data_IF_126537141424
#
_entry.id   IF_126537141424
#
_cell.length_a   1.000
_cell.length_b   1.000
_cell.length_c   1.000
_cell.angle_alpha   90.00
_cell.angle_beta   90.00
_cell.angle_gamma   90.00
#
_symmetry.space_group_name_H-M   'P 1'
#
loop_
_entity.id
_entity.type
_entity.pdbx_description
1 polymer ?
#
# COMPACT_ATOMS: atom_id res chain seq x y z
N UNK A 1 24.38 -24.57 4.10
CA UNK A 1 23.21 -23.54 4.93
C UNK A 1 22.60 -22.98 4.25
N UNK A 2 21.00 -23.33 4.58
CA UNK A 2 20.24 -21.70 3.55
C UNK A 2 20.94 -20.55 4.56
N UNK A 3 20.90 -19.82 3.78
CA UNK A 3 21.48 -18.41 4.28
C UNK A 3 20.09 -17.46 4.84
N UNK A 4 20.35 -17.71 6.41
CA UNK A 4 18.89 -16.59 6.97
C UNK A 4 19.11 -15.08 5.97
N UNK A 5 17.50 -15.35 5.65
CA UNK A 5 17.33 -13.44 5.24
C UNK A 5 17.73 -12.72 6.32
N UNK A 6 18.33 -11.57 6.40
CA UNK A 6 18.81 -10.74 7.04
C UNK A 6 17.95 -9.72 7.05
N UNK A 7 16.80 -8.91 6.05
CA UNK A 7 15.78 -8.25 6.10
C UNK A 7 14.87 -8.92 6.76
N UNK A 8 14.24 -9.95 6.94
CA UNK A 8 13.19 -10.85 7.58
C UNK A 8 13.70 -10.71 9.07
N UNK A 9 14.80 -10.67 9.37
CA UNK A 9 15.53 -10.81 10.65
C UNK A 9 15.20 -9.05 11.20
N UNK A 10 15.62 -8.19 10.79
CA UNK A 10 15.49 -7.03 10.97
C UNK A 10 13.92 -6.78 10.91
N UNK A 11 13.05 -7.13 9.99
CA UNK A 11 11.75 -6.68 10.01
C UNK A 11 11.24 -7.30 11.39
N UNK A 12 11.84 -8.06 11.73
CA UNK A 12 11.27 -8.94 13.27
C UNK A 12 11.55 -7.83 14.19
N UNK A 13 12.93 -7.67 14.54
CA UNK A 13 13.43 -7.05 15.65
C UNK A 13 12.76 -5.79 15.84
N UNK A 14 12.76 -5.16 14.69
CA UNK A 14 11.83 -3.39 14.08
C UNK A 14 10.09 -3.82 15.13
N UNK A 15 9.77 -5.23 14.55
CA UNK A 15 8.21 -5.03 15.19
C UNK A 15 8.54 -5.51 16.50
N UNK A 16 9.33 -6.32 17.31
CA UNK A 16 9.60 -6.43 18.68
C UNK A 16 9.77 -5.46 19.52
N UNK A 17 10.23 -4.50 19.01
CA UNK A 17 10.85 -3.46 19.64
C UNK A 17 9.27 -2.06 20.05
N UNK A 18 8.59 -2.13 18.37
CA UNK A 18 7.63 -1.20 18.44
C UNK A 18 6.53 -1.90 19.40
N UNK A 19 6.51 -3.02 19.48
CA UNK A 19 5.28 -3.81 19.58
C UNK A 19 5.85 -3.51 21.71
N UNK A 20 6.82 -3.98 22.41
CA UNK A 20 7.57 -3.07 23.19
C UNK A 20 7.33 -1.74 23.63
N UNK A 21 7.75 -0.91 22.89
CA UNK A 21 7.96 0.61 23.06
C UNK A 21 6.57 0.81 22.87
N UNK A 22 6.24 1.10 21.85
CA UNK A 22 4.77 1.99 21.18
C UNK A 22 3.34 1.17 22.15
N UNK A 23 3.49 -0.08 22.44
CA UNK A 23 2.03 -0.68 22.68
C UNK A 23 2.07 -1.15 24.33
N UNK A 24 3.61 -0.64 24.63
CA UNK A 24 4.43 -1.41 25.73
C UNK A 24 3.74 -3.04 26.41
N UNK A 25 4.29 -4.10 25.45
CA UNK A 25 4.01 -5.74 25.72
C UNK A 25 5.51 -6.05 26.15
N UNK A 26 4.71 -7.24 27.04
CA UNK A 26 5.77 -8.03 27.75
C UNK A 26 6.61 -8.66 26.44
N UNK A 27 8.57 -8.06 26.81
CA UNK A 27 9.08 -8.88 25.44
C UNK A 27 8.74 -10.54 24.76
N UNK A 28 8.38 -11.36 26.04
CA UNK A 28 8.05 -12.24 25.71
C UNK A 28 7.15 -12.48 24.73
N UNK A 29 5.91 -12.40 24.54
CA UNK A 29 4.54 -12.28 24.37
C UNK A 29 5.25 -11.35 22.49
N UNK A 30 5.55 -10.33 22.75
CA UNK A 30 6.24 -9.10 21.59
C UNK A 30 6.83 -10.34 20.77
N UNK A 31 7.85 -11.16 21.13
CA UNK A 31 9.13 -11.77 20.67
C UNK A 31 7.88 -13.03 19.51
N UNK A 32 7.16 -13.93 20.48
CA UNK A 32 6.32 -14.69 19.65
C UNK A 32 5.71 -13.99 19.18
N UNK A 33 4.90 -12.83 18.70
CA UNK A 33 3.89 -12.32 17.74
C UNK A 33 4.90 -11.96 16.65
N UNK A 34 6.15 -11.34 16.62
CA UNK A 34 6.90 -10.93 15.99
C UNK A 34 7.22 -11.81 14.84
N UNK A 35 7.58 -13.02 15.52
CA UNK A 35 8.23 -13.98 14.76
C UNK A 35 7.29 -14.83 13.92
N UNK A 36 5.83 -14.95 14.31
CA UNK A 36 4.36 -15.22 14.14
C UNK A 36 4.18 -13.93 12.14
N UNK A 37 4.29 -13.27 12.82
CA UNK A 37 4.53 -12.61 11.76
C UNK A 37 5.22 -12.48 10.40
N UNK A 38 6.74 -12.81 10.73
CA UNK A 38 7.36 -12.71 9.93
C UNK A 38 7.29 -14.36 8.99
N UNK A 39 6.97 -15.02 10.13
CA UNK A 39 6.72 -16.32 9.26
C UNK A 39 5.22 -16.39 8.69
N UNK A 40 4.30 -15.70 8.92
CA UNK A 40 3.20 -15.01 7.62
C UNK A 40 3.72 -14.52 6.51
N UNK A 41 4.42 -13.59 6.56
CA UNK A 41 5.20 -12.80 5.54
C UNK A 41 6.02 -13.66 4.50
N UNK A 42 7.01 -14.58 4.89
CA UNK A 42 7.29 -15.68 4.36
C UNK A 42 6.74 -16.29 3.74
N UNK A 43 5.89 -17.24 4.20
CA UNK A 43 4.91 -18.02 4.16
C UNK A 43 4.07 -17.25 2.51
N UNK A 44 3.50 -16.47 2.58
CA UNK A 44 2.20 -15.80 1.76
C UNK A 44 2.86 -15.13 0.73
N UNK A 45 4.45 -14.62 0.89
CA UNK A 45 4.89 -13.33 -0.26
C UNK A 45 6.81 -13.94 -0.60
N UNK A 46 7.32 -15.11 0.41
CA UNK A 46 7.86 -15.52 0.18
C UNK A 46 8.30 -16.12 -1.80
N UNK A 47 9.41 -15.84 -2.17
CA UNK A 47 9.47 -16.51 -3.63
C UNK A 47 8.97 -15.66 -4.87
N UNK A 48 7.54 -14.89 -4.27
CA UNK A 48 7.85 -13.63 -5.31
C UNK A 48 8.78 -12.47 -5.65
N UNK A 49 8.50 -12.82 -6.99
CA UNK A 49 9.63 -11.44 -7.35
C UNK A 49 9.14 -10.26 -7.04
N UNK A 50 10.38 -9.61 -6.00
CA UNK A 50 10.09 -7.95 -6.02
C UNK A 50 9.05 -7.09 -5.36
N UNK A 51 8.57 -7.47 -3.98
CA UNK A 51 7.04 -6.97 -3.51
C UNK A 51 7.83 -5.42 -3.30
N UNK A 52 6.82 -4.63 -3.92
CA UNK A 52 7.65 -3.41 -3.85
C UNK A 52 6.44 -2.48 -2.27
N UNK A 53 7.67 -2.36 -1.48
CA UNK A 53 6.44 -1.89 -0.01
C UNK A 53 6.63 0.05 -0.39
N UNK A 54 5.22 0.85 -0.68
CA UNK A 54 5.76 1.92 -0.58
C UNK A 54 6.09 2.78 0.34
N UNK A 55 6.85 3.85 0.31
CA UNK A 55 6.83 4.85 1.63
C UNK A 55 5.40 5.55 2.43
N UNK A 56 4.76 5.13 2.28
CA UNK A 56 3.39 5.65 2.64
C UNK A 56 1.99 5.10 2.39
N UNK A 57 1.27 4.70 3.48
CA UNK A 57 -0.01 4.27 3.14
C UNK A 57 -1.17 4.96 2.68
N UNK A 58 -0.81 6.56 2.75
CA UNK A 58 -1.87 7.62 1.82
C UNK A 58 -1.29 8.06 0.66
N UNK A 59 -2.09 7.84 -0.18
CA UNK A 59 -2.26 8.00 -1.83
C UNK A 59 -1.68 9.57 -1.43
N UNK A 60 -0.36 9.94 -2.62
CA UNK A 60 0.16 11.53 -2.23
C UNK A 60 -0.89 11.85 -3.24
N UNK A 61 -0.61 13.74 -3.09
CA UNK A 61 -1.39 14.59 -3.57
C UNK A 61 -0.85 14.47 -4.70
N UNK A 62 0.24 13.96 -5.22
CA UNK A 62 0.26 13.58 -6.47
C UNK A 62 -0.12 12.50 -7.42
N UNK A 63 -0.71 11.37 -6.83
CA UNK A 63 -1.59 10.23 -7.10
C UNK A 63 -2.88 10.47 -7.58
N UNK A 64 -3.53 11.60 -6.58
CA UNK A 64 -4.62 12.16 -6.78
C UNK A 64 -4.59 13.15 -8.21
N UNK A 65 -3.43 13.96 -8.37
CA UNK A 65 -3.77 14.96 -9.88
C UNK A 65 -3.41 14.08 -10.47
N UNK A 66 -2.50 13.20 -11.15
CA UNK A 66 -1.83 11.79 -12.18
C UNK A 66 -3.65 11.18 -12.22
N UNK A 67 -4.43 11.24 -11.59
CA UNK A 67 -5.77 10.75 -11.41
C UNK A 67 -6.90 11.64 -12.27
N UNK A 68 -6.43 12.84 -11.85
CA UNK A 68 -7.38 13.26 -12.54
C UNK A 68 -7.27 13.70 -14.15
N UNK A 69 -5.93 13.87 -14.41
CA UNK A 69 -5.18 14.05 -15.57
C UNK A 69 -5.50 13.06 -16.73
N UNK A 70 -5.65 11.70 -15.96
CA UNK A 70 -5.90 10.56 -16.34
C UNK A 70 -7.78 10.13 -16.92
N UNK A 71 -6.90 9.66 -18.54
CA UNK A 71 -8.41 9.48 -19.26
C UNK A 71 -8.69 8.23 -20.08
N UNK A 72 -7.94 7.29 -19.52
CA UNK A 72 -7.92 5.94 -19.20
C UNK A 72 -7.09 4.76 -20.18
N UNK A 73 -6.27 5.74 -21.16
CA UNK A 73 -5.48 5.48 -22.46
C UNK A 73 -4.26 6.25 -22.71
N UNK A 74 -4.39 7.84 -22.03
CA UNK A 74 -2.72 8.48 -22.06
C UNK A 74 -2.07 8.39 -20.96
N UNK A 75 -1.48 6.83 -20.66
CA UNK A 75 -0.47 6.85 -19.90
C UNK A 75 1.09 7.67 -19.83
N UNK A 76 1.71 7.65 -21.61
CA UNK A 76 2.72 8.14 -21.34
C UNK A 76 2.66 9.74 -21.17
N UNK A 77 1.30 10.17 -21.66
CA UNK A 77 1.18 11.64 -21.22
C UNK A 77 1.34 12.05 -19.87
N UNK A 78 0.75 11.28 -19.12
CA UNK A 78 0.72 11.19 -17.32
C UNK A 78 2.12 11.69 -17.35
N UNK A 79 2.63 10.27 -17.92
CA UNK A 79 3.93 9.89 -17.68
C UNK A 79 5.32 11.55 -17.92
N UNK A 80 4.83 11.80 -18.97
CA UNK A 80 5.91 13.18 -19.02
C UNK A 80 5.71 13.97 -18.28
N UNK A 81 4.28 14.90 -17.68
CA UNK A 81 3.79 15.30 -17.13
C UNK A 81 4.41 15.52 -15.21
N UNK A 82 4.65 14.04 -15.19
CA UNK A 82 5.08 13.49 -13.30
C UNK A 82 6.72 13.59 -13.42
N UNK A 83 6.81 13.56 -14.51
CA UNK A 83 8.52 12.75 -14.81
C UNK A 83 8.38 11.44 -14.38
N UNK A 84 7.44 10.74 -14.70
CA UNK A 84 7.69 9.01 -14.66
C UNK A 84 7.63 8.63 -15.79
N UNK A 85 8.13 6.97 -16.19
CA UNK A 85 7.96 6.11 -16.86
C UNK A 85 6.26 6.06 -17.21
N UNK A 86 5.38 5.67 -18.34
CA UNK A 86 4.31 5.25 -18.57
C UNK A 86 4.27 3.61 -17.57
N UNK A 87 4.90 2.74 -17.59
CA UNK A 87 4.56 1.25 -16.67
C UNK A 87 4.16 2.08 -15.22
N UNK A 88 4.85 2.98 -14.73
CA UNK A 88 5.00 3.59 -13.06
C UNK A 88 3.77 4.29 -13.07
N UNK A 89 3.36 5.28 -14.15
CA UNK A 89 1.68 5.42 -13.72
C UNK A 89 0.72 4.10 -14.09
N UNK A 90 1.20 3.40 -14.93
CA UNK A 90 0.07 2.19 -14.87
C UNK A 90 -0.32 1.65 -13.66
N UNK A 91 1.10 1.81 -12.94
CA UNK A 91 1.24 1.06 -11.47
C UNK A 91 0.25 2.27 -10.23
N UNK A 92 0.68 3.32 -10.09
CA UNK A 92 -0.31 4.38 -10.07
C UNK A 92 -1.84 4.53 -10.26
N UNK A 93 -1.92 4.03 -11.46
CA UNK A 93 -3.57 4.20 -11.99
C UNK A 93 -4.30 3.33 -11.40
N UNK A 94 -3.24 1.88 -11.46
CA UNK A 94 -4.03 0.19 -10.68
C UNK A 94 -3.93 0.62 -8.87
N UNK A 95 -3.41 1.66 -8.42
CA UNK A 95 -3.44 1.27 -6.89
C UNK A 95 -4.62 2.69 -6.52
N UNK A 96 -5.08 3.69 -7.28
CA UNK A 96 -5.61 5.04 -7.08
C UNK A 96 -7.18 4.30 -7.81
N UNK A 97 -7.54 3.79 -8.93
CA UNK A 97 -8.39 3.66 -9.73
C UNK A 97 -9.41 2.82 -8.23
N UNK A 98 -9.48 1.99 -7.86
CA UNK A 98 -10.61 1.09 -6.83
C UNK A 98 -10.97 2.12 -5.75
N UNK A 99 -9.44 3.41 -5.46
CA UNK A 99 -10.46 4.36 -3.84
C UNK A 99 -10.55 5.52 -4.86
N UNK A 100 -10.85 5.89 -5.94
CA UNK A 100 -11.10 7.10 -6.82
C UNK A 100 -12.68 6.59 -6.93
N UNK A 101 -13.11 5.69 -7.72
CA UNK A 101 -14.26 4.33 -7.30
C UNK A 101 -15.25 4.36 -6.73
N UNK A 102 -14.82 4.17 -5.46
CA UNK A 102 -15.34 4.30 -3.74
C UNK A 102 -15.71 5.43 -3.77
N UNK A 103 -14.91 6.78 -4.00
CA UNK A 103 -15.28 7.81 -3.70
C UNK A 103 -16.32 8.54 -4.55
N UNK A 104 -16.12 8.18 -5.58
CA UNK A 104 -17.20 8.48 -6.17
C UNK A 104 -18.51 7.84 -6.62
N UNK A 105 -18.89 6.53 -6.19
CA UNK A 105 -19.72 5.95 -5.42
C UNK A 105 -20.52 6.11 -4.40
N UNK A 106 -19.77 6.90 -3.70
CA UNK A 106 -20.67 7.69 -2.54
C UNK A 106 -21.44 8.46 -2.53
N UNK A 107 -21.50 8.87 -3.81
CA UNK A 107 -22.50 10.38 -3.87
C UNK A 107 -23.92 9.71 -5.05
N UNK A 108 -23.75 8.54 -5.69
CA UNK A 108 -24.65 7.80 -6.83
C UNK A 108 -26.06 7.71 -6.10
N UNK A 109 -26.20 7.26 -4.61
CA UNK A 109 -27.45 7.56 -4.03
C UNK A 109 -28.01 8.76 -3.31
N UNK A 110 -27.18 9.97 -3.02
CA UNK A 110 -27.58 11.01 -2.33
C UNK A 110 -28.64 11.66 -3.24
N UNK A 111 -28.74 11.66 -4.78
CA UNK A 111 -29.27 12.39 -5.34
C UNK A 111 -30.66 11.81 -5.29
N UNK A 112 -31.12 10.76 -4.96
CA UNK A 112 -31.87 9.91 -5.20
C UNK A 112 -33.01 10.44 -3.61
N UNK A 113 -32.17 11.21 -2.58
CA UNK A 113 -32.77 11.47 -1.23
C UNK A 113 -33.45 12.77 -1.47
N UNK A 114 -32.37 13.69 -2.09
CA UNK A 114 -32.85 15.45 -2.60
C UNK A 114 -34.59 15.19 -3.35
N UNK A 115 -34.70 14.39 -4.13
CA UNK A 115 -35.76 14.21 -4.51
C UNK A 115 -36.88 13.76 -4.16
N UNK A 116 -36.90 13.02 -3.01
CA UNK A 116 -37.95 12.33 -1.95
C UNK A 116 -38.21 13.01 -0.82
N UNK A 117 -37.92 14.74 -0.82
CA UNK A 117 -38.18 15.40 0.21
C UNK A 117 -39.01 16.38 0.07
#
# INVERSE_FOLDING_TARGET
MPKQSTTLTEIREHILEDLVKEIGMPRAEANSIAFCVVGTIRKKWGGCEGIYIPNSDQLEERDWKMWEMFNGSNYDEVGQAFELTGRQVRNRIRIIRPIAEKRDQAGLFDSYLAEAG
#
